data_IF_936648491419
#
_entry.id   IF_936648491419
#
_cell.length_a   1.000
_cell.length_b   1.000
_cell.length_c   1.000
_cell.angle_alpha   90.00
_cell.angle_beta   90.00
_cell.angle_gamma   90.00
#
_symmetry.space_group_name_H-M   'P 1'
#
loop_
_entity.id
_entity.type
_entity.pdbx_description
1 polymer ?
#
# COMPACT_ATOMS: atom_id res chain seq x y z
N UNK A 1 16.66 -6.21 -19.53
CA UNK A 1 16.62 -5.60 -17.73
C UNK A 1 16.61 -3.98 -17.58
N UNK A 2 16.23 -3.26 -16.85
CA UNK A 2 16.37 -1.93 -16.65
C UNK A 2 17.90 -1.75 -15.81
N UNK A 3 18.48 -0.69 -16.63
CA UNK A 3 19.76 -0.22 -15.40
C UNK A 3 19.58 1.13 -15.08
N UNK A 4 18.55 1.04 -13.58
CA UNK A 4 18.65 2.10 -13.00
C UNK A 4 19.07 1.33 -11.42
N UNK A 5 19.80 0.79 -11.27
CA UNK A 5 20.73 0.45 -9.86
C UNK A 5 19.52 -0.35 -9.12
N UNK A 6 18.05 -0.13 -9.45
CA UNK A 6 17.60 -1.24 -8.36
C UNK A 6 17.20 -2.53 -8.67
N UNK A 7 16.77 -3.50 -7.49
CA UNK A 7 16.41 -4.52 -7.92
C UNK A 7 17.68 -5.94 -8.52
N UNK A 8 19.08 -5.35 -8.00
CA UNK A 8 19.87 -6.48 -8.31
C UNK A 8 20.40 -7.58 -7.70
N UNK A 9 19.19 -7.96 -6.95
CA UNK A 9 18.20 -8.83 -6.38
C UNK A 9 16.96 -8.64 -6.56
N UNK A 10 16.02 -10.50 -6.59
CA UNK A 10 14.82 -10.44 -6.48
C UNK A 10 14.06 -9.26 -5.65
N UNK A 11 13.08 -8.44 -5.36
CA UNK A 11 12.53 -7.79 -4.67
C UNK A 11 11.80 -8.75 -4.11
N UNK A 12 12.19 -8.71 -2.77
CA UNK A 12 10.94 -9.51 -1.39
C UNK A 12 10.66 -8.01 -0.57
N UNK A 13 9.24 -8.61 -0.61
CA UNK A 13 8.12 -7.59 0.11
C UNK A 13 6.61 -8.19 0.22
N UNK A 14 5.54 -7.19 0.27
CA UNK A 14 4.12 -7.62 0.80
C UNK A 14 3.50 -6.94 -0.52
N UNK A 15 2.46 -7.31 -1.13
CA UNK A 15 1.28 -6.71 -1.82
C UNK A 15 -0.02 -7.21 -1.66
N UNK A 16 -0.76 -6.28 -1.66
CA UNK A 16 -2.50 -6.56 -1.39
C UNK A 16 -3.12 -7.78 -1.92
N UNK A 17 -2.59 -7.43 -3.45
CA UNK A 17 -4.19 -8.22 -4.04
C UNK A 17 -4.17 -9.47 -3.38
N UNK A 18 -3.29 -10.38 -3.65
CA UNK A 18 -3.85 -12.05 -3.82
C UNK A 18 -4.40 -11.95 -2.92
N UNK A 19 -4.47 -11.75 -1.70
CA UNK A 19 -5.33 -11.70 0.07
C UNK A 19 -6.31 -10.38 0.05
N UNK A 20 -6.09 -9.31 -0.14
CA UNK A 20 -7.29 -8.53 -0.17
C UNK A 20 -7.86 -8.23 -1.21
N UNK A 21 -7.52 -7.99 -2.82
CA UNK A 21 -8.84 -7.78 -3.74
C UNK A 21 -8.78 -6.60 -4.08
N UNK A 22 -10.44 -6.55 -4.05
CA UNK A 22 -10.49 -5.10 -4.42
C UNK A 22 -11.44 -4.83 -2.91
N UNK A 23 -11.61 -4.92 -1.99
CA UNK A 23 -12.40 -5.10 -1.03
C UNK A 23 -12.17 -3.42 -0.52
N UNK A 24 -13.44 -2.73 -1.16
CA UNK A 24 -13.26 -1.51 -0.53
C UNK A 24 -14.64 -0.88 0.46
N UNK A 25 -15.35 -2.16 0.84
CA UNK A 25 -16.58 -1.83 1.85
C UNK A 25 -15.97 -1.71 3.48
N UNK A 26 -14.91 -0.57 4.32
CA UNK A 26 -15.08 -0.08 4.58
C UNK A 26 -15.93 -0.10 6.31
N UNK A 27 -17.44 0.04 5.98
CA UNK A 27 -18.43 0.14 6.73
C UNK A 27 -18.43 -1.41 7.32
N UNK A 28 -18.50 -2.55 6.16
CA UNK A 28 -19.03 -3.76 6.98
C UNK A 28 -17.59 -4.51 7.29
N UNK A 29 -16.60 -4.38 6.30
CA UNK A 29 -15.21 -4.71 6.75
C UNK A 29 -13.61 -3.99 6.73
N UNK A 30 -14.26 -2.57 7.85
CA UNK A 30 -13.10 -2.19 7.95
C UNK A 30 -11.73 -2.64 8.15
N UNK A 31 -11.31 -3.70 8.56
CA UNK A 31 -10.29 -4.61 8.90
C UNK A 31 -9.57 -4.85 7.81
N UNK A 32 -10.60 -5.05 7.10
CA UNK A 32 -9.54 -5.99 5.68
C UNK A 32 -10.15 -5.14 4.76
N UNK A 33 -10.77 -3.80 4.13
CA UNK A 33 -11.15 -2.78 3.31
C UNK A 33 -9.80 -2.95 2.52
N UNK A 34 -9.49 -2.44 1.42
CA UNK A 34 -8.19 -1.34 0.76
C UNK A 34 -8.20 -0.42 1.39
N UNK A 35 -7.61 0.04 2.44
CA UNK A 35 -7.10 1.97 3.40
C UNK A 35 -5.97 2.29 3.63
N UNK A 36 -5.63 2.85 3.61
CA UNK A 36 -4.64 3.61 4.89
C UNK A 36 -3.99 2.64 5.80
N UNK A 37 -5.35 2.41 6.98
CA UNK A 37 -4.76 1.17 7.98
C UNK A 37 -4.34 0.39 7.75
N UNK A 38 -5.02 -0.39 6.82
CA UNK A 38 -4.34 -1.76 6.01
C UNK A 38 -2.76 -1.92 6.07
N UNK A 39 -2.35 -0.68 5.21
CA UNK A 39 -1.30 -0.32 5.09
C UNK A 39 -0.12 -0.28 5.94
N UNK A 40 -0.52 0.70 6.62
CA UNK A 40 0.30 0.92 8.33
C UNK A 40 -0.04 -0.08 8.67
N UNK A 41 -1.05 -0.86 9.09
CA UNK A 41 -0.88 -2.04 9.92
C UNK A 41 0.28 -3.22 9.83
N UNK A 42 -0.14 -3.19 7.72
CA UNK A 42 1.16 -4.02 7.33
C UNK A 42 2.38 -3.73 7.49
N UNK A 43 2.92 -2.74 7.59
CA UNK A 43 4.08 -1.92 7.98
C UNK A 43 4.52 -2.19 9.37
N UNK A 44 3.88 -1.82 9.95
CA UNK A 44 4.48 -2.24 11.01
C UNK A 44 4.70 -3.45 11.60
N UNK A 45 3.90 -4.22 10.81
CA UNK A 45 3.86 -6.37 11.28
C UNK A 45 5.47 -6.44 10.38
N UNK A 46 5.61 -5.73 8.59
CA UNK A 46 7.10 -5.81 8.71
C UNK A 46 8.05 -5.27 9.22
N UNK A 47 7.93 -4.64 10.11
CA UNK A 47 9.01 -3.95 10.95
C UNK A 47 9.01 -4.47 12.81
N UNK A 48 8.05 -5.03 12.87
CA UNK A 48 8.05 -5.68 14.47
C UNK A 48 8.14 -7.02 13.95
N UNK A 49 7.47 -7.66 13.19
CA UNK A 49 7.78 -9.70 13.34
C UNK A 49 8.81 -9.82 12.71
N UNK A 50 9.84 -9.26 12.17
CA UNK A 50 11.31 -9.20 11.62
C UNK A 50 11.35 -9.68 9.73
N UNK A 51 9.90 -9.45 9.39
CA UNK A 51 9.97 -10.01 8.14
C UNK A 51 11.17 -8.75 7.40
N UNK A 52 10.95 -7.56 7.49
CA UNK A 52 11.93 -6.36 7.21
C UNK A 52 13.67 -6.89 7.24
N UNK A 53 13.88 -7.29 8.59
CA UNK A 53 15.15 -7.55 8.92
C UNK A 53 15.88 -8.97 8.20
N UNK A 54 14.45 -9.97 7.85
CA UNK A 54 14.99 -10.85 6.47
C UNK A 54 14.99 -10.59 5.05
N UNK A 55 14.58 -9.06 4.83
CA UNK A 55 14.45 -8.67 3.63
C UNK A 55 13.18 -8.21 2.63
N UNK A 56 11.93 -8.61 3.36
CA UNK A 56 11.06 -7.91 2.94
C UNK A 56 10.73 -6.84 3.13
N UNK A 57 11.26 -6.18 2.08
CA UNK A 57 10.98 -4.41 2.03
C UNK A 57 10.68 -3.46 1.45
N UNK A 58 9.49 -4.06 0.66
CA UNK A 58 8.71 -3.43 -0.35
C UNK A 58 7.32 -3.52 0.46
N UNK A 59 6.52 -2.69 0.36
CA UNK A 59 4.76 -2.28 1.07
C UNK A 59 4.09 -1.84 -0.46
N UNK A 60 3.43 -2.75 -1.16
CA UNK A 60 2.83 -2.42 -2.49
C UNK A 60 1.21 -2.62 -2.38
N UNK A 61 0.79 -1.06 -2.81
CA UNK A 61 -0.70 -0.71 -3.20
C UNK A 61 -0.70 -1.36 -4.23
N UNK A 62 -1.71 -2.20 -4.11
CA UNK A 62 -1.75 -2.63 -5.86
C UNK A 62 -3.21 -1.89 -6.14
N UNK A 63 -4.53 -2.27 -7.49
CA UNK A 63 -5.58 -1.84 -7.60
C UNK A 63 -6.44 -1.16 -6.64
N UNK A 64 -7.72 -0.47 -6.52
CA UNK A 64 -8.45 0.12 -6.15
C UNK A 64 -8.17 0.88 -5.15
N UNK A 65 -6.84 1.72 -4.85
CA UNK A 65 -6.48 2.77 -4.06
C UNK A 65 -6.97 4.31 -4.55
N UNK A 66 -7.45 4.36 -5.94
CA UNK A 66 -7.47 5.48 -6.72
C UNK A 66 -9.16 6.38 -6.28
N UNK A 67 -9.28 7.46 -5.95
CA UNK A 67 -10.19 8.10 -5.65
C UNK A 67 -11.33 8.87 -7.13
N UNK A 68 -10.16 9.45 -7.45
CA UNK A 68 -10.23 10.01 -9.00
C UNK A 68 -8.69 10.50 -9.57
N UNK A 69 -9.34 11.81 -9.79
CA UNK A 69 -8.46 12.50 -10.48
C UNK A 69 -9.10 14.32 -10.22
N UNK A 70 -7.73 15.46 -9.62
CA UNK A 70 -8.04 16.47 -9.40
C UNK A 70 -8.38 17.57 -10.97
N UNK A 71 -8.57 18.70 -10.88
CA UNK A 71 -8.92 19.68 -12.07
C UNK A 71 -8.04 19.56 -12.18
N UNK A 72 -6.61 19.67 -12.31
CA UNK A 72 -4.93 19.09 -13.00
C UNK A 72 -4.83 17.64 -13.55
N UNK A 73 -6.28 17.02 -13.41
CA UNK A 73 -5.48 15.36 -14.06
C UNK A 73 -4.91 14.43 -12.81
N UNK A 74 -4.47 15.39 -11.85
CA UNK A 74 -3.37 14.27 -10.91
C UNK A 74 -4.06 13.30 -10.22
N UNK A 75 -3.72 12.55 -10.46
CA UNK A 75 -4.63 10.86 -9.49
C UNK A 75 -4.33 11.25 -7.73
N UNK A 76 -5.93 11.02 -7.17
CA UNK A 76 -5.99 11.48 -5.92
C UNK A 76 -6.69 9.85 -5.98
N UNK A 77 -5.66 9.38 -4.02
CA UNK A 77 -6.43 8.51 -3.31
C UNK A 77 -8.09 8.58 -2.79
N UNK A 78 -8.74 7.81 -3.12
CA UNK A 78 -10.02 7.43 -2.11
C UNK A 78 -9.65 8.66 -0.81
N UNK A 79 -9.96 9.89 -0.86
CA UNK A 79 -10.40 10.24 0.68
C UNK A 79 -10.89 10.02 1.68
N UNK A 80 -11.69 8.86 1.68
CA UNK A 80 -12.62 7.68 2.80
C UNK A 80 -12.03 6.89 3.39
N UNK A 81 -11.19 6.51 2.42
CA UNK A 81 -9.83 5.02 2.82
C UNK A 81 -8.84 5.50 2.71
N UNK A 82 -7.87 6.37 2.22
CA UNK A 82 -6.71 7.23 2.81
C UNK A 82 -6.94 8.56 2.80
N UNK A 83 -7.45 9.15 4.34
CA UNK A 83 -7.98 10.21 4.55
C UNK A 83 -6.70 11.26 4.91
N UNK A 84 -5.51 10.90 4.75
CA UNK A 84 -4.15 11.17 5.33
C UNK A 84 -3.36 11.51 3.96
N UNK A 85 -4.12 10.78 2.39
CA UNK A 85 -2.95 10.58 1.46
C UNK A 85 -2.13 9.82 0.80
N UNK A 86 -1.48 9.80 -0.03
CA UNK A 86 -0.46 8.31 -0.48
C UNK A 86 1.08 9.58 0.26
N UNK A 87 0.77 10.50 0.23
CA UNK A 87 2.44 10.85 0.62
C UNK A 87 2.50 10.86 2.09
N UNK A 88 1.78 11.08 2.81
CA UNK A 88 1.56 10.32 4.17
C UNK A 88 1.88 8.98 4.69
N UNK A 89 1.01 8.05 4.41
CA UNK A 89 1.35 6.75 3.98
C UNK A 89 3.00 6.32 3.43
N UNK A 90 3.45 7.43 2.64
CA UNK A 90 4.99 6.91 2.14
C UNK A 90 5.95 7.38 3.15
N UNK A 91 5.63 8.53 4.09
CA UNK A 91 6.11 9.15 5.16
C UNK A 91 6.23 7.87 6.21
N UNK A 92 5.55 7.33 6.63
CA UNK A 92 4.86 6.31 7.88
C UNK A 92 5.90 5.02 7.41
#
# INVERSE_FOLDING_TARGET
>A
MLENGLLRTPPMGWLAWERFRCNIDCVEDPKNCISERLFMEMADRLAQDGWRDLGYVYLNIDDCWIGGRDASGRLIPDPKRFPHGIAFLADY
#
